data_IF_433426088653
#
_entry.id   IF_433426088653
#
_cell.length_a   1.000
_cell.length_b   1.000
_cell.length_c   1.000
_cell.angle_alpha   90.00
_cell.angle_beta   90.00
_cell.angle_gamma   90.00
#
_symmetry.space_group_name_H-M   'P 1'
#
loop_
_entity.id
_entity.type
_entity.pdbx_description
1 polymer ?
#
# COMPACT_ATOMS: atom_id res chain seq x y z
N UNK A 1 -28.97 -27.48 -21.05
CA UNK A 1 -27.73 -27.54 -20.60
C UNK A 1 -27.50 -25.86 -19.80
N UNK A 2 -27.16 -25.73 -18.82
CA UNK A 2 -27.54 -24.45 -17.89
C UNK A 2 -25.86 -24.46 -17.92
N UNK A 3 -25.24 -23.51 -18.33
CA UNK A 3 -24.21 -23.05 -18.00
C UNK A 3 -24.14 -22.50 -17.03
N UNK A 4 -23.63 -23.26 -15.89
CA UNK A 4 -22.85 -22.18 -14.24
C UNK A 4 -21.76 -22.03 -14.45
N UNK A 5 -22.05 -20.34 -14.67
CA UNK A 5 -20.86 -19.80 -14.50
C UNK A 5 -20.06 -20.10 -12.76
N UNK A 6 -19.08 -20.59 -13.45
CA UNK A 6 -18.18 -20.96 -12.12
C UNK A 6 -17.76 -19.44 -11.35
N UNK A 7 -17.62 -19.28 -10.20
CA UNK A 7 -17.51 -18.34 -9.30
C UNK A 7 -16.22 -17.86 -9.49
N UNK A 8 -15.59 -16.63 -10.15
CA UNK A 8 -14.46 -16.39 -10.42
C UNK A 8 -13.56 -16.10 -9.27
N UNK A 9 -12.87 -17.44 -8.98
CA UNK A 9 -11.74 -17.01 -8.18
C UNK A 9 -10.73 -15.52 -7.65
N UNK A 10 -11.34 -14.71 -7.08
CA UNK A 10 -10.39 -13.43 -7.63
C UNK A 10 -9.11 -13.43 -6.79
N UNK A 11 -9.11 -14.29 -5.70
CA UNK A 11 -7.96 -14.45 -5.52
C UNK A 11 -6.66 -15.09 -6.17
N UNK A 12 -7.41 -16.52 -6.68
CA UNK A 12 -6.37 -16.99 -8.30
C UNK A 12 -6.50 -16.05 -9.10
N UNK A 13 -6.74 -15.05 -9.57
CA UNK A 13 -6.94 -14.00 -10.64
C UNK A 13 -5.36 -13.21 -10.34
N UNK A 14 -5.20 -13.15 -9.03
CA UNK A 14 -4.32 -11.59 -8.70
C UNK A 14 -3.05 -12.26 -8.71
N UNK A 15 -2.76 -13.90 -8.06
CA UNK A 15 -1.51 -14.35 -7.38
C UNK A 15 -0.56 -14.41 -9.29
N UNK A 16 0.38 -14.22 -8.79
CA UNK A 16 1.77 -14.73 -9.77
C UNK A 16 1.06 -13.41 -10.99
N UNK A 17 0.59 -12.42 -11.01
CA UNK A 17 0.51 -11.54 -11.67
C UNK A 17 1.04 -10.27 -11.43
N UNK A 18 1.57 -9.19 -12.05
CA UNK A 18 2.09 -8.50 -11.82
C UNK A 18 1.16 -7.18 -11.39
N UNK A 19 1.57 -6.63 -9.98
CA UNK A 19 0.70 -5.67 -9.21
C UNK A 19 0.67 -4.23 -10.13
N UNK A 20 1.59 -4.29 -10.83
CA UNK A 20 1.57 -3.00 -11.34
C UNK A 20 0.53 -3.18 -12.83
N UNK A 21 -0.03 -3.45 -13.23
CA UNK A 21 -1.67 -4.20 -13.74
C UNK A 21 -2.88 -3.25 -12.81
N UNK A 22 -3.00 -3.68 -11.68
CA UNK A 22 -3.57 -3.06 -10.84
C UNK A 22 -3.48 -1.67 -10.78
N UNK A 23 -2.43 -0.87 -10.58
CA UNK A 23 -1.94 0.08 -9.62
C UNK A 23 -2.39 1.22 -10.98
N UNK A 24 -2.82 2.33 -10.86
CA UNK A 24 -3.16 3.54 -11.32
C UNK A 24 -1.83 4.36 -12.33
N UNK A 25 -2.01 4.76 -13.38
CA UNK A 25 -0.65 4.98 -14.32
C UNK A 25 0.25 5.52 -13.55
N UNK A 26 -0.32 6.73 -13.01
CA UNK A 26 0.63 7.76 -12.48
C UNK A 26 1.40 7.66 -11.34
N UNK A 27 0.59 6.69 -10.43
CA UNK A 27 1.03 6.04 -8.87
C UNK A 27 2.42 4.78 -9.06
N UNK A 28 2.55 3.94 -11.08
CA UNK A 28 3.62 3.05 -10.88
C UNK A 28 4.63 3.51 -10.46
N UNK A 29 5.03 4.84 -10.67
CA UNK A 29 6.98 5.04 -10.61
C UNK A 29 7.32 5.43 -9.27
N UNK A 30 6.13 6.00 -8.61
CA UNK A 30 6.41 6.13 -6.74
C UNK A 30 6.25 4.49 -5.99
N UNK A 31 5.13 3.75 -6.41
CA UNK A 31 5.63 2.21 -5.95
C UNK A 31 6.34 1.66 -6.43
N UNK A 32 7.55 1.77 -7.13
CA UNK A 32 8.03 1.18 -7.48
C UNK A 32 9.60 1.42 -6.60
N UNK A 33 9.92 2.64 -6.62
CA UNK A 33 10.15 3.81 -5.68
C UNK A 33 10.26 3.29 -3.93
N UNK A 34 9.04 3.15 -3.86
CA UNK A 34 8.51 2.46 -2.61
C UNK A 34 9.02 0.92 -2.44
N UNK A 35 9.15 0.34 -2.86
CA UNK A 35 9.61 -1.37 -3.06
C UNK A 35 11.20 -1.02 -2.96
N UNK A 36 11.61 -0.22 -3.78
CA UNK A 36 12.92 -0.12 -3.74
C UNK A 36 13.56 0.09 -2.15
N UNK A 37 14.46 -0.87 -1.56
CA UNK A 37 14.91 -1.03 -0.69
C UNK A 37 15.56 0.23 0.30
N UNK A 38 16.52 0.90 -0.77
CA UNK A 38 17.32 2.04 -0.29
C UNK A 38 16.78 3.10 -0.78
N UNK A 39 15.61 3.63 -1.31
CA UNK A 39 15.04 4.66 -2.01
C UNK A 39 14.23 5.73 -0.58
N UNK A 40 14.47 5.15 0.51
CA UNK A 40 13.91 6.23 1.76
C UNK A 40 15.15 6.17 2.98
N UNK A 41 16.54 5.78 2.49
CA UNK A 41 17.57 5.59 3.37
C UNK A 41 17.74 7.40 3.42
N UNK A 42 18.18 7.38 4.05
CA UNK A 42 19.11 9.05 4.92
C UNK A 42 20.30 9.22 3.77
N UNK A 43 20.89 10.25 3.71
CA UNK A 43 22.00 10.59 2.50
C UNK A 43 22.96 9.94 2.96
N UNK A 44 23.42 10.15 4.49
CA UNK A 44 24.30 9.57 5.26
C UNK A 44 24.42 7.78 5.16
N UNK A 45 23.14 7.18 4.61
CA UNK A 45 23.49 5.50 4.76
C UNK A 45 23.23 5.14 3.50
N UNK A 46 23.44 5.80 2.09
CA UNK A 46 23.28 5.53 0.86
C UNK A 46 24.31 4.83 0.56
N UNK A 47 25.29 4.41 0.75
CA UNK A 47 26.69 3.34 0.72
C UNK A 47 26.64 2.22 1.73
N UNK A 48 25.29 1.79 2.71
CA UNK A 48 25.14 0.96 3.88
C UNK A 48 24.74 -0.77 2.41
N UNK A 49 25.91 -1.42 2.93
CA UNK A 49 25.34 -2.88 2.38
C UNK A 49 23.90 -3.27 2.54
N UNK A 50 23.43 -4.34 1.51
CA UNK A 50 22.15 -5.07 2.22
C UNK A 50 22.26 -5.76 3.17
N UNK A 51 23.02 -6.28 3.39
CA UNK A 51 23.49 -7.34 4.60
C UNK A 51 23.20 -6.76 6.07
N UNK A 52 23.87 -5.21 5.72
CA UNK A 52 23.92 -4.55 7.09
C UNK A 52 22.20 -3.70 7.48
N UNK A 53 21.71 -3.42 6.13
CA UNK A 53 20.28 -2.47 6.25
C UNK A 53 19.59 -3.76 6.98
N UNK A 54 19.82 -4.96 6.59
CA UNK A 54 18.68 -5.73 7.22
C UNK A 54 18.83 -6.50 8.76
N UNK A 55 19.83 -5.98 9.19
CA UNK A 55 19.94 -5.82 10.73
C UNK A 55 18.90 -5.47 11.68
N UNK A 56 18.54 -5.84 12.94
CA UNK A 56 17.37 -5.64 13.63
C UNK A 56 17.49 -3.92 13.87
N UNK A 57 18.23 -3.50 14.26
CA UNK A 57 18.81 -1.77 14.41
C UNK A 57 18.09 -0.57 13.45
N UNK A 58 18.71 -1.22 11.81
CA UNK A 58 17.94 -0.63 10.69
C UNK A 58 16.64 -0.32 10.37
N UNK A 59 15.77 -1.76 11.02
CA UNK A 59 14.50 -2.38 10.14
C UNK A 59 13.51 -1.36 10.19
N UNK A 60 13.70 -0.18 11.02
CA UNK A 60 12.73 1.26 10.60
C UNK A 60 13.04 1.90 9.28
N UNK A 61 14.06 1.61 8.75
CA UNK A 61 14.63 2.13 7.28
C UNK A 61 13.82 1.16 6.14
N UNK A 62 13.19 0.30 6.35
CA UNK A 62 12.61 -0.92 5.57
C UNK A 62 11.43 -0.57 5.74
N UNK A 63 10.38 0.21 6.95
CA UNK A 63 9.17 0.59 6.71
C UNK A 63 8.82 1.33 5.87
N UNK A 64 7.42 0.92 5.15
CA UNK A 64 6.66 1.73 4.45
C UNK A 64 5.65 1.88 4.77
N UNK A 65 5.13 3.55 4.48
CA UNK A 65 3.73 3.76 4.38
C UNK A 65 3.07 4.87 3.51
N UNK A 66 2.49 4.48 3.15
CA UNK A 66 2.13 5.57 1.65
C UNK A 66 0.90 4.82 1.02
N UNK A 67 -0.12 5.94 0.39
CA UNK A 67 -1.44 5.46 -0.10
C UNK A 67 -0.93 5.50 -1.57
N UNK A 68 -1.98 4.65 -2.55
CA UNK A 68 -1.99 4.13 -3.89
C UNK A 68 -3.16 4.08 -4.21
N UNK A 69 -3.11 4.00 -5.77
CA UNK A 69 -4.34 3.96 -6.24
C UNK A 69 -4.61 2.34 -7.27
N UNK A 70 -5.25 1.51 -6.49
CA UNK A 70 -5.49 0.15 -7.49
C UNK A 70 -6.94 0.31 -8.02
N UNK A 71 -7.10 -0.36 -8.92
CA UNK A 71 -8.14 -0.84 -9.69
C UNK A 71 -9.47 -1.32 -8.98
N UNK A 72 -10.63 -0.76 -8.89
CA UNK A 72 -11.67 -1.14 -8.04
C UNK A 72 -12.88 -1.61 -9.01
N UNK A 73 -12.64 -2.69 -9.27
CA UNK A 73 -13.86 -3.53 -10.14
C UNK A 73 -15.78 -2.92 -9.41
N UNK A 74 -15.43 -2.45 -8.37
CA UNK A 74 -16.82 -2.22 -7.63
C UNK A 74 -16.92 -0.57 -7.07
N UNK A 75 -16.08 0.37 -8.14
CA UNK A 75 -16.16 1.75 -8.57
C UNK A 75 -16.99 2.24 -9.64
N UNK A 76 -17.79 2.68 -9.06
CA UNK A 76 -18.69 3.22 -10.44
C UNK A 76 -18.29 4.75 -10.77
N UNK A 77 -17.29 5.21 -9.96
CA UNK A 77 -16.85 6.64 -10.37
C UNK A 77 -15.75 6.50 -11.40
N UNK A 78 -14.27 6.71 -10.58
CA UNK A 78 -13.55 6.60 -11.36
C UNK A 78 -12.95 5.28 -12.12
N UNK A 79 -13.20 3.73 -11.02
CA UNK A 79 -13.09 2.37 -10.94
C UNK A 79 -11.42 2.39 -10.89
N UNK A 80 -11.34 2.89 -9.54
CA UNK A 80 -10.35 2.61 -8.32
C UNK A 80 -10.33 3.10 -7.04
N UNK A 81 -10.16 2.68 -6.21
CA UNK A 81 -9.73 2.55 -4.77
C UNK A 81 -8.39 3.36 -4.00
N UNK A 82 -8.32 4.30 -3.55
CA UNK A 82 -6.77 4.53 -2.68
C UNK A 82 -7.00 4.03 -1.62
N UNK A 83 -6.02 3.10 -1.60
CA UNK A 83 -5.35 2.31 -0.04
C UNK A 83 -4.48 2.98 0.14
N UNK A 84 -4.24 2.99 1.55
CA UNK A 84 -2.78 3.10 2.13
C UNK A 84 -2.49 1.74 2.82
N UNK A 85 -1.12 1.52 2.14
CA UNK A 85 0.17 0.35 2.31
C UNK A 85 0.50 0.85 3.40
N UNK A 86 0.68 -0.12 4.36
CA UNK A 86 1.51 0.00 5.87
C UNK A 86 2.32 -1.71 5.83
N UNK A 87 3.72 -1.75 5.68
CA UNK A 87 4.37 -2.66 5.88
C UNK A 87 5.92 -2.61 5.91
N UNK A 88 6.67 -3.92 5.39
CA UNK A 88 8.49 -3.55 5.65
C UNK A 88 8.71 -4.64 4.48
N UNK A 89 10.02 -3.73 3.92
CA UNK A 89 10.47 -4.54 2.96
C UNK A 89 11.34 -5.58 3.99
N UNK A 90 11.68 -6.71 3.19
CA UNK A 90 11.87 -8.50 3.76
C UNK A 90 12.63 -9.19 3.10
N UNK A 91 13.59 -10.05 3.19
CA UNK A 91 14.06 -11.10 2.20
C UNK A 91 12.78 -12.03 2.19
N UNK A 92 12.76 -12.45 0.80
CA UNK A 92 11.90 -13.34 0.68
C UNK A 92 12.15 -14.89 0.05
N UNK A 93 12.04 -15.32 1.33
CA UNK A 93 12.82 -16.85 0.94
C UNK A 93 12.33 -18.06 0.26
N UNK A 94 12.88 -18.98 -0.33
CA UNK A 94 12.16 -20.09 -0.89
C UNK A 94 11.93 -19.83 -2.58
N UNK A 95 12.04 -18.50 -2.71
CA UNK A 95 12.23 -18.34 -3.91
C UNK A 95 13.01 -19.45 -4.79
N UNK A 96 12.87 -20.46 -6.20
CA UNK A 96 12.74 -21.26 -6.85
C UNK A 96 15.02 -21.28 -6.81
N UNK A 97 15.32 -22.78 -7.21
CA UNK A 97 16.88 -22.77 -7.13
C UNK A 97 18.13 -21.91 -7.90
N UNK A 98 16.88 -20.75 -8.71
CA UNK A 98 18.09 -20.47 -9.45
C UNK A 98 18.06 -18.73 -9.04
N UNK A 99 17.43 -18.31 -7.92
CA UNK A 99 17.88 -17.01 -7.13
C UNK A 99 19.39 -16.87 -6.29
N UNK A 100 20.61 -16.72 -7.10
CA UNK A 100 21.88 -16.31 -6.84
C UNK A 100 21.68 -15.40 -5.84
N UNK A 101 20.81 -14.25 -5.58
CA UNK A 101 20.72 -12.99 -4.83
C UNK A 101 19.15 -12.87 -4.09
N UNK A 102 19.51 -13.03 -2.66
CA UNK A 102 18.15 -12.40 -1.78
C UNK A 102 17.53 -11.68 -2.73
N UNK A 103 16.26 -12.10 -3.21
CA UNK A 103 14.88 -11.50 -3.33
C UNK A 103 14.23 -10.45 -2.47
N UNK A 104 14.35 -9.78 -2.45
CA UNK A 104 13.17 -8.95 -1.61
C UNK A 104 12.05 -8.54 -1.96
N UNK A 105 10.64 -8.47 -0.85
CA UNK A 105 9.82 -8.27 -1.18
C UNK A 105 8.63 -7.22 -0.15
N UNK A 106 7.86 -6.32 -0.22
CA UNK A 106 7.16 -5.78 0.37
C UNK A 106 6.00 -6.77 1.02
N UNK A 107 5.75 -6.89 2.81
CA UNK A 107 4.81 -7.51 3.55
C UNK A 107 4.20 -6.12 4.27
N UNK A 108 3.10 -6.28 3.84
CA UNK A 108 1.90 -4.96 4.38
C UNK A 108 0.59 -5.43 4.41
N UNK A 109 0.05 -4.71 4.71
CA UNK A 109 -1.31 -4.58 5.05
C UNK A 109 -1.67 -3.18 4.04
N UNK A 110 -2.81 -3.53 3.33
CA UNK A 110 -3.67 -2.01 2.90
C UNK A 110 -5.32 -2.19 3.49
N UNK A 111 -5.01 -0.37 3.65
CA UNK A 111 -6.36 -0.29 4.53
C UNK A 111 -7.01 0.42 3.25
N UNK A 112 -8.34 0.38 3.00
CA UNK A 112 -9.02 1.51 2.26
C UNK A 112 -8.90 3.00 3.02
N UNK A 113 -8.21 3.96 2.21
CA UNK A 113 -7.92 5.61 2.51
C UNK A 113 -9.33 6.23 2.38
N UNK A 114 -9.36 7.06 3.44
CA UNK A 114 -10.28 7.77 3.66
C UNK A 114 -11.80 7.42 4.53
N UNK A 115 -12.75 8.07 5.20
CA UNK A 115 -13.99 7.46 5.57
C UNK A 115 -14.76 6.29 4.74
N UNK A 116 -14.84 5.52 5.14
CA UNK A 116 -15.50 4.13 5.05
C UNK A 116 -16.80 4.36 4.28
N UNK A 117 -17.44 3.99 3.33
CA UNK A 117 -18.86 4.30 2.83
C UNK A 117 -19.70 3.68 4.07
N UNK A 118 -19.93 5.06 4.81
CA UNK A 118 -21.14 4.96 6.02
C UNK A 118 -22.18 3.95 5.78
N UNK A 119 -22.36 2.93 5.00
CA UNK A 119 -23.16 2.59 5.41
C UNK A 119 -23.72 1.21 6.02
N UNK A 120 -22.72 1.18 6.91
CA UNK A 120 -22.71 -0.34 8.03
C UNK A 120 -21.92 -0.50 8.48
N UNK A 121 -21.47 0.96 9.52
CA UNK A 121 -20.73 0.68 11.01
C UNK A 121 -21.41 1.85 11.55
N UNK A 122 -22.14 1.35 13.30
CA UNK A 122 -22.10 2.44 13.55
C UNK A 122 -21.21 3.02 13.86
N UNK A 123 -20.59 4.19 13.71
CA UNK A 123 -19.86 5.02 14.06
C UNK A 123 -19.68 5.50 15.36
N UNK A 124 -18.91 5.02 16.27
CA UNK A 124 -18.79 5.52 17.58
C UNK A 124 -18.18 6.88 17.17
N UNK A 125 -18.81 8.14 17.91
CA UNK A 125 -18.77 9.58 17.43
C UNK A 125 -17.49 9.45 18.42
N UNK A 126 -16.38 9.19 18.15
CA UNK A 126 -15.16 9.43 19.00
C UNK A 126 -14.39 10.47 18.03
N UNK A 127 -14.62 10.98 17.01
CA UNK A 127 -13.88 11.53 16.25
C UNK A 127 -14.28 13.59 16.09
N UNK A 128 -12.76 13.93 16.39
CA UNK A 128 -13.47 16.01 16.44
C UNK A 128 -13.09 16.07 15.00
N UNK A 129 -13.95 17.06 14.34
CA UNK A 129 -14.05 17.39 12.90
C UNK A 129 -13.17 19.18 12.79
N UNK A 130 -12.02 19.48 12.45
CA UNK A 130 -11.78 20.12 12.31
C UNK A 130 -12.31 20.93 10.23
N UNK A 131 -12.55 21.86 10.13
CA UNK A 131 -12.24 22.25 8.33
C UNK A 131 -11.36 23.58 8.19
N UNK A 132 -10.31 23.38 7.53
CA UNK A 132 -9.17 24.18 6.76
C UNK A 132 -9.30 24.75 5.53
N UNK A 133 -9.15 25.74 5.49
CA UNK A 133 -8.03 26.41 4.15
C UNK A 133 -7.37 25.21 3.37
N UNK A 134 -7.04 25.47 2.07
CA UNK A 134 -5.80 24.83 1.65
C UNK A 134 -4.72 25.35 2.67
N UNK A 135 -4.65 26.63 3.05
CA UNK A 135 -3.67 27.29 3.66
C UNK A 135 -3.36 26.58 5.14
N UNK A 136 -4.25 25.73 5.55
CA UNK A 136 -4.11 24.94 6.62
C UNK A 136 -4.41 26.27 7.86
N UNK A 137 -5.09 27.19 7.42
CA UNK A 137 -6.14 28.28 8.53
C UNK A 137 -7.08 27.70 8.74
N UNK A 138 -7.41 27.70 10.07
CA UNK A 138 -8.77 26.95 10.67
C UNK A 138 -9.93 27.84 10.26
N UNK A 139 -11.28 27.10 9.81
CA UNK A 139 -12.64 27.53 9.60
C UNK A 139 -13.22 27.52 10.82
N UNK A 140 -13.72 26.26 11.38
CA UNK A 140 -14.73 25.96 11.86
C UNK A 140 -14.52 24.41 12.63
N UNK A 141 -14.14 24.51 13.91
CA UNK A 141 -13.93 23.17 14.63
C UNK A 141 -14.98 22.93 15.75
N UNK A 142 -15.74 21.35 15.82
CA UNK A 142 -16.49 20.88 16.53
C UNK A 142 -16.56 21.48 17.37
N UNK A 143 -17.85 21.60 18.04
CA UNK A 143 -18.05 22.05 19.71
C UNK A 143 -18.48 21.06 21.02
N UNK A 144 -18.02 19.83 20.68
CA UNK A 144 -18.18 18.80 21.48
C UNK A 144 -16.85 18.45 22.73
#
# INVERSE_FOLDING_TARGET
MSHVKEPKNIKSDIIHQSVMELIHSEDREEFKRQLTWNALLPGDKTGISLHEIMLPDNSAHLHRSFTVRFRCLLDNTSGFITLEINGWIRVLHGQGPHADEPQLALFATCSPFGPLSLFDIPSREMTFKTKHKMDFSPVTMDSR
#
